data_IF_657573199156
#
_entry.id   IF_657573199156
#
_cell.length_a   1.000
_cell.length_b   1.000
_cell.length_c   1.000
_cell.angle_alpha   90.00
_cell.angle_beta   90.00
_cell.angle_gamma   90.00
#
_symmetry.space_group_name_H-M   'P 1'
#
loop_
_entity.id
_entity.type
_entity.pdbx_description
1 polymer ?
#
# COMPACT_ATOMS: atom_id res chain seq x y z
N UNK A 1 -12.54 0.33 16.75
CA UNK A 1 -12.17 0.36 14.89
C UNK A 1 -12.46 -1.25 14.49
N UNK A 2 -12.53 -1.22 13.78
CA UNK A 2 -12.75 -2.53 12.51
C UNK A 2 -11.28 -3.34 12.36
N UNK A 3 -11.13 -4.41 12.36
CA UNK A 3 -9.91 -4.98 11.92
C UNK A 3 -9.28 -4.48 10.22
N UNK A 4 -10.30 -3.97 9.54
CA UNK A 4 -10.01 -3.05 8.05
C UNK A 4 -9.48 -1.80 8.61
N UNK A 5 -10.05 -0.83 9.60
CA UNK A 5 -9.86 0.40 9.48
C UNK A 5 -8.48 0.58 10.67
N UNK A 6 -8.23 -0.59 11.37
CA UNK A 6 -6.25 -0.82 12.09
C UNK A 6 -5.78 -0.92 10.52
N UNK A 7 -5.84 -1.73 9.88
CA UNK A 7 -5.01 -2.56 8.42
C UNK A 7 -5.25 -1.03 7.72
N UNK A 8 -6.12 0.19 8.12
CA UNK A 8 -5.98 1.29 7.08
C UNK A 8 -5.33 1.99 7.20
N UNK A 9 -4.42 2.13 8.25
CA UNK A 9 -3.81 2.87 9.39
C UNK A 9 -2.12 3.15 8.97
N UNK A 10 -1.65 1.53 8.59
CA UNK A 10 -0.59 1.41 7.46
C UNK A 10 0.14 2.25 6.13
N UNK A 11 -1.40 3.24 5.52
CA UNK A 11 -1.77 3.78 4.56
C UNK A 11 -1.41 5.26 4.87
N UNK A 12 -1.23 5.54 6.25
CA UNK A 12 -0.95 6.97 7.14
C UNK A 12 0.07 7.35 6.27
N UNK A 13 0.43 8.79 5.92
CA UNK A 13 1.56 9.44 5.57
C UNK A 13 2.90 9.64 7.11
N UNK A 14 3.83 9.22 6.36
CA UNK A 14 4.71 9.06 8.17
C UNK A 14 4.39 7.97 8.55
N UNK A 15 3.32 6.91 8.33
CA UNK A 15 3.11 5.73 9.71
C UNK A 15 4.46 5.06 9.50
N UNK A 16 5.22 4.69 10.34
CA UNK A 16 6.38 3.73 9.99
C UNK A 16 6.82 2.65 11.53
N UNK A 17 7.07 1.95 11.18
CA UNK A 17 8.04 1.29 12.38
C UNK A 17 9.05 1.25 12.26
N UNK A 18 9.38 1.38 11.51
CA UNK A 18 11.15 2.00 11.79
C UNK A 18 11.90 2.73 12.59
N UNK A 19 12.51 2.50 13.64
CA UNK A 19 13.58 3.12 14.28
C UNK A 19 13.85 4.49 14.44
N UNK A 20 14.45 4.16 13.03
CA UNK A 20 15.59 5.55 12.08
C UNK A 20 15.11 5.39 10.67
N UNK A 21 15.37 6.99 10.34
CA UNK A 21 14.95 7.22 9.18
C UNK A 21 16.57 6.70 8.20
N UNK A 22 16.28 5.58 7.70
CA UNK A 22 17.35 5.52 6.82
C UNK A 22 17.48 5.53 4.97
N UNK A 23 18.56 5.71 4.45
CA UNK A 23 18.72 6.54 3.24
C UNK A 23 18.14 5.27 2.30
N UNK A 24 17.82 3.78 2.41
CA UNK A 24 17.51 3.06 1.78
C UNK A 24 15.80 3.06 1.64
N UNK A 25 15.00 3.40 3.25
CA UNK A 25 14.07 3.57 3.62
C UNK A 25 13.44 4.91 3.22
N UNK A 26 14.49 6.29 2.75
CA UNK A 26 14.33 7.29 2.25
C UNK A 26 14.33 7.49 0.82
N UNK A 27 13.82 6.35 -0.35
CA UNK A 27 13.91 6.50 -1.60
C UNK A 27 12.11 6.71 -1.62
N UNK A 28 11.45 7.43 -0.24
CA UNK A 28 10.00 7.42 -0.64
C UNK A 28 9.13 6.13 -1.07
N UNK A 29 9.75 4.90 -0.45
CA UNK A 29 8.79 3.87 -0.61
C UNK A 29 8.49 3.48 1.03
N UNK A 30 7.15 4.32 1.26
CA UNK A 30 6.47 4.04 2.61
C UNK A 30 5.02 3.48 1.78
N UNK A 31 3.79 2.31 2.43
CA UNK A 31 2.57 2.56 1.95
C UNK A 31 1.70 3.22 1.80
N UNK A 32 2.32 4.73 2.21
CA UNK A 32 1.15 5.45 1.95
C UNK A 32 1.61 5.81 0.19
N UNK A 33 3.07 5.98 0.05
CA UNK A 33 3.09 6.45 -1.34
C UNK A 33 2.73 5.06 -1.96
N UNK A 34 3.38 3.49 -1.87
CA UNK A 34 2.74 2.25 -2.59
C UNK A 34 1.18 2.95 -2.98
N UNK A 35 0.22 3.11 -2.06
CA UNK A 35 -1.32 3.51 -2.26
C UNK A 35 -1.31 4.51 -3.09
N UNK A 36 -0.62 5.69 -3.40
CA UNK A 36 -0.82 6.92 -3.87
C UNK A 36 -0.54 6.14 -5.42
N UNK A 37 0.70 5.12 -5.71
CA UNK A 37 0.97 4.54 -7.02
C UNK A 37 -0.35 4.15 -7.81
N UNK A 38 -0.74 3.17 -6.80
CA UNK A 38 -2.19 2.28 -7.11
C UNK A 38 -3.20 2.95 -7.43
N UNK A 39 -3.66 4.55 -6.48
CA UNK A 39 -4.38 5.05 -6.95
C UNK A 39 -4.36 6.04 -8.05
N UNK A 40 -3.47 6.19 -8.62
CA UNK A 40 -2.66 7.07 -9.82
C UNK A 40 -2.82 5.99 -11.07
N UNK A 41 -2.70 4.85 -10.93
CA UNK A 41 -3.32 3.93 -11.91
C UNK A 41 -5.01 3.51 -12.04
N UNK A 42 -6.07 4.03 -11.02
CA UNK A 42 -6.96 4.29 -10.89
C UNK A 42 -7.39 2.62 -10.04
N UNK A 43 -6.18 2.28 -9.85
CA UNK A 43 -6.10 0.61 -9.26
C UNK A 43 -6.95 0.68 -7.60
N UNK A 44 -6.76 -0.33 -7.05
CA UNK A 44 -7.60 -0.28 -5.76
C UNK A 44 -6.39 -1.24 -4.84
N UNK A 45 -6.18 -1.40 -3.66
CA UNK A 45 -5.34 -2.03 -2.77
C UNK A 45 -6.02 -2.44 -1.67
N UNK A 46 -6.05 -3.68 -1.42
CA UNK A 46 -6.72 -4.29 0.11
C UNK A 46 -5.42 -5.60 0.79
N UNK A 47 -5.60 -5.40 1.84
CA UNK A 47 -4.61 -6.06 2.61
C UNK A 47 -5.31 -6.89 3.82
N UNK A 48 -4.73 -8.21 3.79
CA UNK A 48 -5.62 -9.23 4.95
C UNK A 48 -4.22 -10.17 5.45
N UNK A 49 -4.43 -9.85 6.99
CA UNK A 49 -3.00 -9.98 7.51
C UNK A 49 -3.82 -11.05 8.81
N UNK A 50 -2.90 -11.89 8.64
CA UNK A 50 -3.23 -12.83 10.50
C UNK A 50 -1.79 -12.96 11.03
N UNK A 51 -2.03 -12.61 12.56
CA UNK A 51 -0.51 -12.96 13.16
C UNK A 51 -0.32 -14.72 12.90
N UNK A 52 0.97 -14.44 12.77
CA UNK A 52 1.68 -16.25 12.46
C UNK A 52 1.08 -16.67 11.62
N UNK A 53 0.51 -16.20 10.29
CA UNK A 53 0.09 -16.81 9.22
C UNK A 53 0.42 -15.42 8.08
N UNK A 54 1.36 -14.33 8.35
CA UNK A 54 1.61 -13.45 7.55
C UNK A 54 0.46 -12.58 6.74
N UNK A 55 1.16 -11.88 5.69
CA UNK A 55 0.16 -10.69 5.11
C UNK A 55 0.01 -11.05 3.57
N UNK A 56 -1.41 -11.03 3.21
CA UNK A 56 -1.54 -11.12 1.52
C UNK A 56 -1.84 -9.60 1.42
N UNK A 57 -1.31 -9.36 -0.23
CA UNK A 57 -1.51 -7.81 -0.24
C UNK A 57 -2.38 -7.95 -1.79
N UNK A 58 -3.51 -7.74 -2.04
CA UNK A 58 -4.44 -7.79 -3.44
C UNK A 58 -4.46 -6.67 -3.81
N UNK A 59 -3.35 -6.01 -5.32
CA UNK A 59 -3.53 -4.92 -6.12
C UNK A 59 -4.60 -5.21 -7.24
N UNK A 60 -5.73 -4.54 -7.74
CA UNK A 60 -6.20 -4.70 -8.45
C UNK A 60 -6.39 -3.01 -9.46
N UNK A 61 -5.97 -3.32 -10.71
CA UNK A 61 -5.20 -2.52 -11.79
C UNK A 61 -6.30 -2.68 -12.48
N UNK A 62 -6.84 -1.04 -13.31
CA UNK A 62 -8.20 -1.77 -14.17
C UNK A 62 -7.51 -2.20 -15.68
N UNK A 63 -7.67 -2.86 -16.16
CA UNK A 63 -7.35 -2.73 -17.64
C UNK A 63 -7.51 -1.55 -18.62
N UNK A 64 -6.44 -0.82 -19.07
CA UNK A 64 -6.88 0.06 -20.05
C UNK A 64 -6.27 -0.42 -21.34
N UNK A 65 -7.75 -0.62 -21.48
CA UNK A 65 -7.43 -0.97 -23.53
C UNK A 65 -6.67 0.28 -24.00
N UNK A 66 -5.59 -0.05 -24.05
CA UNK A 66 -4.72 1.05 -25.10
C UNK A 66 -4.59 0.69 -26.07
N UNK A 67 -5.94 0.80 -26.68
CA UNK A 67 -5.82 0.97 -28.56
C UNK A 67 -4.71 1.92 -28.83
N UNK A 68 -3.86 1.41 -29.07
CA UNK A 68 -2.88 2.69 -29.68
C UNK A 68 -2.54 2.26 -31.24
N UNK A 69 -3.27 2.89 -32.11
CA UNK A 69 -3.84 3.53 -33.78
C UNK A 69 -3.62 2.20 -34.44
#
# INVERSE_FOLDING_TARGET
MSEQELIHLIFLPGFSTANAVSDISGRGVGMDIVRNHIEKLNGLIDVETNLGQGTKFTIKLPLTLAIVR
#
